data_IF_619732270855
#
_entry.id   IF_619732270855
#
_cell.length_a   1.000
_cell.length_b   1.000
_cell.length_c   1.000
_cell.angle_alpha   90.00
_cell.angle_beta   90.00
_cell.angle_gamma   90.00
#
_symmetry.space_group_name_H-M   'P 1'
#
loop_
_entity.id
_entity.type
_entity.pdbx_description
1 polymer ?
#
# COMPACT_ATOMS: atom_id res chain seq x y z
N UNK A 1 -22.27 -18.26 -50.98
CA UNK A 1 -21.52 -18.80 -49.74
C UNK A 1 -21.95 -17.70 -48.68
N UNK A 2 -22.37 -18.07 -47.52
CA UNK A 2 -22.24 -17.17 -46.28
C UNK A 2 -20.49 -16.86 -46.01
N UNK A 3 -20.13 -15.63 -45.76
CA UNK A 3 -18.62 -15.53 -45.64
C UNK A 3 -18.66 -14.74 -44.33
N UNK A 4 -17.54 -15.48 -44.02
CA UNK A 4 -17.27 -15.03 -42.49
C UNK A 4 -17.29 -13.24 -42.04
N UNK A 5 -17.12 -13.05 -40.74
CA UNK A 5 -17.60 -11.69 -40.61
C UNK A 5 -15.79 -11.48 -40.60
N UNK A 6 -15.67 -9.46 -40.69
CA UNK A 6 -14.45 -9.23 -40.49
C UNK A 6 -14.08 -9.74 -38.58
N UNK A 7 -12.82 -9.57 -38.36
CA UNK A 7 -12.36 -9.89 -37.51
C UNK A 7 -12.15 -8.59 -36.51
N UNK A 8 -12.44 -8.69 -35.70
CA UNK A 8 -12.44 -7.22 -34.61
C UNK A 8 -11.42 -6.22 -34.75
N UNK A 9 -11.65 -5.26 -34.90
CA UNK A 9 -10.42 -4.31 -34.74
C UNK A 9 -10.32 -2.98 -33.78
N UNK A 10 -8.97 -1.99 -34.45
CA UNK A 10 -9.41 -1.11 -32.92
C UNK A 10 -9.78 -1.49 -32.02
N UNK A 11 -8.87 -2.63 -31.45
CA UNK A 11 -8.79 -2.59 -30.04
C UNK A 11 -8.04 -2.09 -29.18
N UNK A 12 -8.78 -1.43 -28.11
CA UNK A 12 -8.13 -0.63 -27.07
C UNK A 12 -8.71 -0.64 -26.14
N UNK A 13 -7.98 -0.30 -24.71
CA UNK A 13 -8.05 -0.10 -23.47
C UNK A 13 -8.58 1.24 -22.93
N UNK A 14 -9.47 1.88 -22.93
CA UNK A 14 -9.13 3.60 -22.09
C UNK A 14 -8.42 3.64 -20.56
N UNK A 15 -8.41 2.30 -19.62
CA UNK A 15 -8.49 2.39 -18.39
C UNK A 15 -7.22 2.11 -18.45
N UNK A 16 -6.95 0.42 -18.80
CA UNK A 16 -5.49 0.08 -18.63
C UNK A 16 -4.59 -0.15 -20.28
N UNK A 17 -3.11 0.35 -19.72
CA UNK A 17 -1.95 -0.36 -20.45
C UNK A 17 -1.28 -1.47 -20.57
N UNK A 18 -1.55 -1.81 -21.58
CA UNK A 18 -0.91 -3.71 -21.70
C UNK A 18 0.34 -3.27 -21.06
N UNK A 19 0.42 -4.60 -20.20
CA UNK A 19 1.96 -5.09 -19.49
C UNK A 19 2.24 -4.02 -18.38
N UNK A 20 1.17 -3.09 -18.71
CA UNK A 20 1.97 -2.70 -17.18
C UNK A 20 0.87 -3.20 -16.08
N UNK A 21 1.12 -3.03 -14.77
CA UNK A 21 0.45 -3.55 -13.66
C UNK A 21 -0.36 -2.07 -12.80
N UNK A 22 -1.51 -2.82 -12.55
CA UNK A 22 -2.70 -1.71 -12.17
C UNK A 22 -3.57 -2.39 -10.89
N UNK A 23 -3.35 -2.07 -9.97
CA UNK A 23 -4.27 -1.82 -8.83
C UNK A 23 -6.42 -1.85 -8.94
N UNK A 24 -6.55 -1.00 -10.33
CA UNK A 24 -7.57 -1.17 -10.93
C UNK A 24 -8.26 -2.73 -11.14
N UNK A 25 -8.85 -3.70 -10.83
CA UNK A 25 -8.71 -4.81 -10.99
C UNK A 25 -10.45 -5.21 -12.12
N UNK A 26 -10.53 -3.95 -12.73
CA UNK A 26 -11.63 -4.29 -13.37
C UNK A 26 -11.36 -3.61 -15.16
N UNK A 27 -11.22 -4.48 -15.83
CA UNK A 27 -10.78 -3.69 -17.03
C UNK A 27 -11.61 -3.38 -18.35
N UNK A 28 -11.60 -2.29 -19.00
CA UNK A 28 -12.68 -1.85 -19.91
C UNK A 28 -11.89 -1.83 -21.60
N UNK A 29 -12.60 -2.97 -22.13
CA UNK A 29 -11.60 -2.96 -23.33
C UNK A 29 -13.39 -2.15 -24.48
N UNK A 30 -12.61 -1.54 -25.32
CA UNK A 30 -13.53 -0.43 -26.36
C UNK A 30 -12.87 -1.87 -27.91
N UNK A 31 -13.76 -1.55 -28.71
CA UNK A 31 -13.47 -1.87 -30.38
C UNK A 31 -14.29 -1.18 -31.20
N UNK A 32 -13.68 -1.24 -32.29
CA UNK A 32 -14.45 -0.92 -33.64
C UNK A 32 -15.36 -2.14 -34.26
N UNK A 33 -16.76 -2.00 -34.04
CA UNK A 33 -17.48 -2.97 -34.70
C UNK A 33 -17.31 -3.77 -35.64
N UNK A 34 -17.49 -4.71 -36.52
CA UNK A 34 -16.99 -5.54 -37.83
C UNK A 34 -18.11 -5.39 -38.30
N UNK A 35 -17.57 -5.53 -39.82
CA UNK A 35 -18.63 -5.58 -41.05
C UNK A 35 -18.68 -7.05 -41.45
N UNK A 36 -19.41 -7.16 -41.99
CA UNK A 36 -20.06 -8.52 -42.60
C UNK A 36 -20.28 -7.60 -44.33
N UNK A 37 -19.71 -8.66 -45.24
CA UNK A 37 -20.37 -8.57 -46.54
C UNK A 37 -21.32 -8.96 -47.41
N UNK A 38 -22.14 -9.88 -46.36
CA UNK A 38 -24.16 -10.00 -46.61
C UNK A 38 -24.68 -9.19 -45.43
N UNK A 39 -24.03 -8.20 -44.77
CA UNK A 39 -24.62 -7.38 -43.55
C UNK A 39 -25.26 -8.15 -42.42
N UNK A 40 -24.95 -9.38 -42.04
CA UNK A 40 -25.78 -10.00 -41.41
C UNK A 40 -24.82 -10.72 -40.16
N UNK A 41 -23.94 -9.15 -39.55
CA UNK A 41 -23.30 -9.41 -38.27
C UNK A 41 -24.33 -10.08 -37.33
N UNK A 42 -23.84 -11.05 -36.64
CA UNK A 42 -25.32 -11.51 -35.57
C UNK A 42 -24.86 -11.17 -34.07
N UNK A 43 -23.51 -11.47 -33.96
CA UNK A 43 -22.47 -10.25 -32.81
C UNK A 43 -21.25 -10.90 -32.24
N UNK A 44 -20.61 -11.43 -31.29
CA UNK A 44 -19.33 -11.26 -31.00
C UNK A 44 -19.84 -12.31 -29.39
N UNK A 45 -18.29 -13.33 -29.74
CA UNK A 45 -17.89 -13.91 -28.61
C UNK A 45 -17.24 -13.12 -27.92
N UNK A 46 -17.35 -13.14 -26.28
CA UNK A 46 -15.97 -12.24 -25.90
C UNK A 46 -15.38 -13.45 -24.55
N UNK A 47 -14.23 -13.03 -23.94
CA UNK A 47 -14.51 -13.60 -22.72
C UNK A 47 -12.74 -13.20 -22.11
N UNK A 48 -12.61 -12.74 -20.88
CA UNK A 48 -11.58 -12.91 -20.23
C UNK A 48 -10.99 -14.07 -19.42
N UNK A 49 -9.37 -14.55 -19.59
CA UNK A 49 -9.20 -15.59 -19.15
C UNK A 49 -7.17 -15.34 -19.04
N UNK A 50 -7.01 -16.21 -18.53
CA UNK A 50 -5.49 -16.46 -18.31
C UNK A 50 -4.44 -16.94 -19.27
N UNK A 51 -4.93 -17.39 -20.18
CA UNK A 51 -4.56 -18.00 -21.33
C UNK A 51 -4.42 -17.03 -22.49
N UNK A 52 -3.07 -17.21 -22.84
CA UNK A 52 -2.67 -15.87 -24.22
C UNK A 52 -4.00 -16.49 -25.67
N UNK A 53 -4.15 -17.53 -25.99
CA UNK A 53 -4.39 -17.97 -27.00
C UNK A 53 -5.78 -18.88 -27.16
N UNK A 54 -6.92 -18.21 -26.33
CA UNK A 54 -8.14 -18.81 -26.19
C UNK A 54 -9.01 -18.82 -27.26
N UNK A 55 -9.93 -20.30 -27.51
CA UNK A 55 -10.63 -20.06 -29.07
C UNK A 55 -11.66 -19.87 -28.54
N UNK A 56 -12.80 -18.76 -28.81
CA UNK A 56 -13.94 -18.54 -28.39
C UNK A 56 -15.35 -19.68 -29.28
N UNK A 57 -16.43 -19.97 -28.84
CA UNK A 57 -17.25 -20.88 -29.95
C UNK A 57 -18.93 -20.52 -29.23
N UNK A 58 -18.82 -19.39 -28.37
CA UNK A 58 -20.16 -18.96 -28.00
C UNK A 58 -20.46 -17.47 -28.00
N UNK A 59 -21.40 -17.05 -28.54
CA UNK A 59 -21.90 -16.01 -28.36
C UNK A 59 -22.51 -15.27 -26.94
N UNK A 60 -21.96 -14.10 -26.85
CA UNK A 60 -22.33 -13.53 -25.63
C UNK A 60 -22.66 -11.98 -25.66
N UNK A 61 -22.24 -11.35 -26.76
CA UNK A 61 -22.78 -10.02 -27.08
C UNK A 61 -23.19 -9.54 -28.10
N UNK A 62 -24.57 -8.83 -27.88
CA UNK A 62 -24.89 -8.55 -29.38
C UNK A 62 -24.31 -7.42 -30.79
N UNK A 63 -25.05 -7.57 -31.88
CA UNK A 63 -23.97 -6.99 -33.01
C UNK A 63 -23.27 -5.54 -32.70
N UNK A 64 -24.24 -4.83 -32.53
CA UNK A 64 -24.10 -2.98 -31.71
C UNK A 64 -23.11 -3.21 -30.51
N UNK A 65 -22.58 -4.51 -30.36
CA UNK A 65 -21.59 -4.23 -28.93
C UNK A 65 -20.40 -3.80 -29.67
N UNK A 66 -19.47 -2.55 -28.59
CA UNK A 66 -18.44 -2.03 -29.10
C UNK A 66 -17.61 -1.78 -27.83
N UNK A 67 -18.17 -2.77 -26.66
CA UNK A 67 -17.23 -2.64 -25.51
C UNK A 67 -17.44 -4.00 -24.26
N UNK A 68 -16.85 -4.15 -24.03
CA UNK A 68 -16.97 -4.31 -22.67
C UNK A 68 -16.10 -4.61 -21.67
N UNK A 69 -16.49 -5.00 -20.09
CA UNK A 69 -16.07 -4.67 -18.66
C UNK A 69 -16.03 -5.90 -18.29
N UNK A 70 -14.69 -6.25 -17.87
CA UNK A 70 -14.52 -7.47 -16.85
C UNK A 70 -15.20 -7.40 -15.83
N UNK A 71 -15.22 -8.47 -14.89
CA UNK A 71 -15.48 -8.72 -13.34
C UNK A 71 -14.27 -8.23 -12.94
N UNK A 72 -14.86 -8.29 -11.49
CA UNK A 72 -13.10 -8.36 -10.65
C UNK A 72 -12.40 -9.50 -10.84
N UNK A 73 -11.50 -9.11 -11.43
CA UNK A 73 -10.42 -9.81 -11.40
C UNK A 73 -9.20 -10.14 -10.41
N UNK A 74 -8.83 -11.26 -10.32
CA UNK A 74 -7.95 -11.53 -9.23
C UNK A 74 -6.38 -11.41 -9.68
N UNK A 75 -5.37 -11.00 -8.82
CA UNK A 75 -4.03 -10.60 -9.45
C UNK A 75 -3.29 -11.67 -10.55
N UNK A 76 -2.82 -11.00 -11.44
CA UNK A 76 -1.92 -12.00 -12.42
C UNK A 76 -2.13 -11.36 -13.93
N UNK A 77 -1.86 -12.15 -15.05
CA UNK A 77 -2.14 -11.50 -16.41
C UNK A 77 -3.09 -12.16 -16.83
N UNK A 78 -3.93 -11.59 -17.52
CA UNK A 78 -5.17 -11.39 -18.14
C UNK A 78 -5.37 -11.27 -19.84
N UNK A 79 -6.36 -11.31 -20.67
CA UNK A 79 -6.03 -11.55 -21.63
C UNK A 79 -7.94 -11.26 -21.90
N UNK A 80 -8.10 -10.54 -23.01
CA UNK A 80 -9.08 -10.38 -23.47
C UNK A 80 -9.50 -10.91 -24.97
N UNK A 81 -10.36 -11.91 -25.01
CA UNK A 81 -10.50 -12.26 -26.36
C UNK A 81 -11.82 -11.99 -27.05
N UNK A 82 -11.95 -11.85 -27.98
CA UNK A 82 -13.18 -11.73 -29.25
C UNK A 82 -12.80 -12.27 -30.31
N UNK A 83 -14.04 -12.59 -31.15
CA UNK A 83 -14.32 -12.79 -32.75
C UNK A 83 -15.87 -12.74 -32.81
N UNK A 84 -15.98 -11.88 -34.05
CA UNK A 84 -17.50 -11.79 -34.79
C UNK A 84 -18.44 -13.50 -35.57
N UNK A 85 -18.72 -13.15 -35.19
CA UNK A 85 -20.24 -14.05 -35.19
C UNK A 85 -21.20 -13.35 -36.55
N UNK A 86 -21.86 -14.54 -37.79
CA UNK A 86 -22.63 -13.46 -38.37
C UNK A 86 -23.82 -14.85 -38.05
N UNK A 87 -25.01 -14.54 -38.87
CA UNK A 87 -26.50 -14.99 -38.63
C UNK A 87 -26.14 -16.45 -38.91
N UNK A 88 -25.13 -16.92 -40.47
CA UNK A 88 -24.79 -18.43 -40.75
C UNK A 88 -24.28 -18.86 -39.64
N UNK A 89 -23.96 -18.53 -38.54
CA UNK A 89 -22.81 -19.03 -37.75
C UNK A 89 -21.37 -19.11 -37.82
N UNK A 90 -21.16 -18.77 -38.92
CA UNK A 90 -19.34 -18.19 -39.22
C UNK A 90 -19.00 -17.51 -37.96
N UNK A 91 -17.81 -17.43 -37.85
CA UNK A 91 -16.56 -17.14 -37.11
C UNK A 91 -15.35 -16.54 -38.01
N UNK A 92 -15.41 -14.89 -37.38
CA UNK A 92 -13.73 -14.64 -37.66
C UNK A 92 -12.81 -15.73 -36.65
N UNK A 93 -11.80 -15.55 -37.22
CA UNK A 93 -10.68 -15.76 -35.97
C UNK A 93 -10.46 -14.70 -34.85
N UNK A 94 -9.94 -15.59 -33.84
CA UNK A 94 -10.35 -15.04 -32.45
C UNK A 94 -8.89 -13.95 -32.58
N UNK A 95 -9.62 -12.52 -31.86
CA UNK A 95 -8.48 -11.71 -31.32
C UNK A 95 -8.09 -11.79 -30.16
N UNK A 96 -6.93 -11.84 -29.78
CA UNK A 96 -6.56 -11.82 -28.54
C UNK A 96 -5.57 -10.25 -27.71
N UNK A 97 -6.72 -9.78 -27.03
CA UNK A 97 -5.74 -8.37 -26.14
C UNK A 97 -5.22 -8.15 -24.72
N UNK A 98 -4.45 -7.96 -25.09
CA UNK A 98 -3.81 -8.42 -23.47
C UNK A 98 -2.00 -8.28 -23.84
N UNK A 99 -0.98 -8.84 -22.66
CA UNK A 99 -1.59 -9.40 -21.21
C UNK A 99 -1.85 -7.65 -20.42
N UNK A 100 -2.67 -7.53 -19.68
CA UNK A 100 -3.34 -6.92 -18.65
C UNK A 100 -2.39 -7.49 -17.13
N UNK A 101 -1.86 -6.50 -16.82
CA UNK A 101 -1.63 -6.99 -15.44
C UNK A 101 -2.19 -6.29 -14.27
N UNK A 102 -2.83 -6.99 -13.34
CA UNK A 102 -3.33 -6.86 -12.08
C UNK A 102 -2.40 -7.28 -11.13
N UNK A 103 -2.15 -6.65 -10.22
CA UNK A 103 -1.94 -6.74 -8.77
C UNK A 103 -2.16 -5.33 -7.70
N UNK A 104 -2.89 -6.28 -7.01
CA UNK A 104 -3.90 -5.76 -5.84
C UNK A 104 -2.54 -5.60 -4.83
N UNK A 105 -1.88 -6.07 -4.66
CA UNK A 105 -0.88 -6.33 -3.73
C UNK A 105 -0.54 -5.03 -2.95
N UNK A 106 -0.79 -4.31 -1.50
CA UNK A 106 -0.14 -3.46 -0.69
C UNK A 106 1.12 -3.72 -0.36
N UNK A 107 1.77 -3.06 -0.55
CA UNK A 107 3.52 -2.51 0.13
C UNK A 107 3.64 -1.70 1.03
N UNK A 108 4.61 -1.76 1.82
CA UNK A 108 4.50 -0.88 3.12
C UNK A 108 6.01 -0.73 3.19
N UNK A 109 6.49 0.76 2.47
CA UNK A 109 7.84 1.12 2.46
C UNK A 109 8.70 1.74 3.78
N UNK A 110 7.61 2.64 4.52
CA UNK A 110 8.15 2.95 5.75
C UNK A 110 7.13 3.31 7.28
N UNK A 111 7.60 3.79 8.08
CA UNK A 111 6.61 3.65 9.52
C UNK A 111 7.33 5.01 10.02
N UNK A 112 6.67 6.10 10.29
CA UNK A 112 7.74 7.33 10.69
C UNK A 112 6.83 7.96 11.78
N UNK A 113 7.35 7.61 13.08
CA UNK A 113 8.51 8.08 13.68
C UNK A 113 8.21 6.12 13.45
N UNK A 114 9.97 5.52 13.52
CA UNK A 114 9.81 4.08 13.76
C UNK A 114 10.22 3.39 14.82
N UNK A 115 9.95 4.12 15.84
CA UNK A 115 10.10 3.96 17.22
C UNK A 115 8.44 5.09 17.70
N UNK A 116 8.08 4.50 19.34
CA UNK A 116 7.35 4.69 19.98
C UNK A 116 7.79 4.67 21.27
N UNK A 117 7.16 5.25 22.17
CA UNK A 117 7.27 5.35 23.98
C UNK A 117 6.01 4.40 24.54
N UNK A 118 6.58 3.53 25.49
CA UNK A 118 5.37 2.82 25.81
C UNK A 118 4.19 3.32 27.04
N UNK A 119 5.07 4.81 27.22
CA UNK A 119 4.39 5.33 28.26
C UNK A 119 3.59 6.48 27.91
N UNK A 120 3.42 6.70 25.91
CA UNK A 120 2.92 7.68 25.41
C UNK A 120 1.82 7.32 24.27
N UNK A 121 1.15 7.54 23.99
CA UNK A 121 0.65 6.94 22.36
C UNK A 121 1.93 7.58 21.53
N UNK A 122 2.06 6.56 20.29
CA UNK A 122 2.80 7.27 19.22
C UNK A 122 1.88 7.48 17.97
N UNK A 123 1.69 9.19 17.45
CA UNK A 123 1.55 8.71 15.78
C UNK A 123 2.17 8.42 14.85
N UNK A 124 1.74 7.52 14.28
CA UNK A 124 2.31 7.35 13.05
C UNK A 124 2.09 7.46 11.15
N UNK A 125 3.04 7.99 10.39
CA UNK A 125 2.80 7.86 9.52
C UNK A 125 3.13 6.19 8.41
N UNK A 126 2.56 5.70 8.18
CA UNK A 126 2.79 4.85 7.01
C UNK A 126 2.99 5.05 5.48
N UNK A 127 3.92 4.86 4.85
CA UNK A 127 3.65 5.11 3.62
C UNK A 127 4.38 4.18 2.83
N UNK A 128 3.62 3.85 1.54
CA UNK A 128 3.42 2.48 0.65
C UNK A 128 2.72 2.73 -0.25
N UNK A 129 2.35 1.47 -1.06
CA UNK A 129 1.76 1.89 -2.29
C UNK A 129 0.06 0.93 -1.73
N UNK A 130 -0.71 1.19 -2.95
CA UNK A 130 -1.89 0.47 -3.14
C UNK A 130 -2.44 0.38 -2.11
N UNK A 131 -2.82 0.93 -0.75
CA UNK A 131 -3.59 1.32 0.30
C UNK A 131 -5.00 1.60 0.05
N UNK A 132 -6.04 1.12 0.56
CA UNK A 132 -7.30 1.02 0.36
C UNK A 132 -8.42 1.67 1.19
N UNK A 133 -9.04 3.07 1.28
CA UNK A 133 -9.99 3.38 2.17
C UNK A 133 -10.93 2.26 2.63
N UNK A 134 -10.89 2.33 4.10
CA UNK A 134 -10.90 1.13 4.98
C UNK A 134 -9.93 -0.11 5.20
N UNK A 135 -8.92 0.35 5.23
CA UNK A 135 -7.61 -0.48 5.59
C UNK A 135 -7.19 -0.89 6.97
N UNK A 136 -7.04 -1.79 7.55
CA UNK A 136 -6.73 -2.00 9.09
C UNK A 136 -5.01 -2.51 9.00
N UNK A 137 -4.71 -1.83 9.92
CA UNK A 137 -3.18 -1.68 10.69
C UNK A 137 -3.13 -2.14 12.09
N UNK A 138 -2.61 -3.74 12.04
CA UNK A 138 -1.88 -3.96 13.09
C UNK A 138 -0.21 -4.01 13.53
N UNK A 139 -0.46 -3.57 14.84
CA UNK A 139 1.81 -3.94 15.46
C UNK A 139 1.76 -5.10 15.96
N UNK A 140 2.37 -5.82 15.82
CA UNK A 140 2.52 -7.73 16.01
C UNK A 140 0.80 -8.21 16.09
N UNK A 141 0.78 -8.59 17.20
CA UNK A 141 -0.59 -8.97 17.23
C UNK A 141 -1.80 -7.95 17.85
N UNK A 142 -1.61 -6.79 17.80
CA UNK A 142 -2.53 -5.84 18.35
C UNK A 142 -2.85 -5.16 17.40
N UNK A 143 -3.93 -5.06 16.88
CA UNK A 143 -5.19 -4.03 15.98
C UNK A 143 -5.14 -2.81 16.69
N UNK A 144 -5.41 -1.76 15.47
CA UNK A 144 -5.14 -0.12 16.02
C UNK A 144 -6.11 0.00 15.70
N UNK A 145 -6.89 0.99 16.60
CA UNK A 145 -8.20 1.35 16.51
C UNK A 145 -8.23 2.66 15.49
N UNK A 146 -7.56 3.31 15.72
CA UNK A 146 -7.58 4.50 14.69
C UNK A 146 -6.67 4.60 13.75
N UNK A 147 -6.94 3.76 12.35
CA UNK A 147 -6.34 4.05 11.40
C UNK A 147 -6.94 5.07 10.29
N UNK A 148 -6.32 5.81 9.86
CA UNK A 148 -6.97 7.38 8.68
C UNK A 148 -6.15 6.49 7.78
N UNK A 149 -7.11 6.36 6.32
CA UNK A 149 -6.90 6.15 5.35
C UNK A 149 -6.73 8.38 4.40
N UNK A 150 -5.32 8.40 3.93
CA UNK A 150 -5.18 9.63 3.29
C UNK A 150 -5.06 9.49 1.97
N UNK A 151 -4.39 8.65 1.34
CA UNK A 151 -4.08 7.99 0.02
C UNK A 151 -3.53 7.03 0.05
N UNK A 152 -3.91 6.26 -1.69
CA UNK A 152 -3.01 5.23 -1.58
C UNK A 152 -1.77 4.88 -1.25
N UNK A 153 -1.05 5.72 -1.12
CA UNK A 153 0.14 6.06 -0.25
C UNK A 153 0.41 5.98 1.27
N UNK A 154 -0.61 6.84 1.87
CA UNK A 154 -0.49 6.88 3.52
C UNK A 154 -1.70 6.32 3.96
N UNK A 155 -1.17 5.97 4.72
CA UNK A 155 -1.70 5.78 5.91
C UNK A 155 -1.62 6.39 7.39
N UNK A 156 -2.31 7.04 8.41
CA UNK A 156 -2.12 7.52 9.84
C UNK A 156 -2.56 6.58 10.41
N UNK A 157 -1.84 6.25 11.68
CA UNK A 157 -2.09 5.34 12.53
C UNK A 157 -1.85 5.81 14.25
N UNK A 158 -2.17 5.64 15.06
CA UNK A 158 -2.04 5.64 16.45
C UNK A 158 -1.69 4.42 17.56
N UNK A 159 -0.49 4.11 17.35
CA UNK A 159 0.56 3.38 18.50
C UNK A 159 -0.43 3.69 20.14
N UNK A 160 -0.92 2.51 20.94
CA UNK A 160 -1.73 3.11 21.91
C UNK A 160 -0.67 3.10 23.14
N UNK A 161 -0.77 3.82 23.79
CA UNK A 161 0.33 3.71 25.11
C UNK A 161 -0.16 2.35 25.82
N UNK A 162 0.48 2.55 26.25
CA UNK A 162 0.77 0.84 27.08
C UNK A 162 1.34 -0.84 26.12
N UNK A 163 1.86 -0.23 25.16
CA UNK A 163 2.17 -0.79 24.52
C UNK A 163 3.85 -1.87 24.96
N UNK A 164 3.70 -2.83 24.98
CA UNK A 164 5.08 -3.17 25.52
C UNK A 164 6.37 -3.11 25.09
N UNK A 165 7.53 -2.88 25.63
CA UNK A 165 8.89 -2.75 24.85
C UNK A 165 9.04 -3.86 23.90
N UNK A 166 9.73 -3.33 23.02
CA UNK A 166 9.99 -4.51 21.75
C UNK A 166 9.95 -3.74 20.28
N UNK A 167 10.38 -4.86 19.44
CA UNK A 167 10.47 -4.78 17.90
C UNK A 167 9.43 -5.27 17.62
N UNK A 168 8.33 -4.53 16.61
CA UNK A 168 6.99 -5.06 16.28
C UNK A 168 6.97 -5.33 14.24
N UNK A 169 6.48 -6.49 13.86
CA UNK A 169 6.15 -5.96 12.92
C UNK A 169 5.04 -5.35 12.46
N UNK A 170 4.47 -4.24 11.03
CA UNK A 170 3.50 -4.08 11.10
C UNK A 170 3.13 -4.49 9.73
N UNK A 171 1.66 -4.79 10.00
CA UNK A 171 1.19 -5.53 8.93
C UNK A 171 -0.03 -4.38 8.42
N UNK A 172 -0.23 -4.33 7.31
CA UNK A 172 -1.76 -3.58 6.74
C UNK A 172 -2.47 -4.90 6.29
N UNK A 173 -3.70 -4.34 6.35
CA UNK A 173 -4.57 -5.34 5.44
C UNK A 173 -5.84 -4.03 4.55
N UNK A 174 -6.34 -4.57 3.53
CA UNK A 174 -6.94 -3.68 2.62
C UNK A 174 -8.10 -4.01 2.67
N UNK A 175 -9.73 -3.60 2.30
CA UNK A 175 -10.37 -4.67 1.90
C UNK A 175 -10.57 -5.61 1.17
N UNK A 176 -9.84 -5.41 0.22
CA UNK A 176 -10.11 -6.83 -0.52
C UNK A 176 -9.05 -8.13 -0.33
N UNK A 177 -8.94 -7.89 1.02
CA UNK A 177 -7.96 -8.96 1.61
C UNK A 177 -6.47 -9.38 1.71
N UNK A 178 -6.20 -8.64 0.31
CA UNK A 178 -4.78 -8.05 0.41
C UNK A 178 -4.37 -7.61 1.58
N UNK A 179 -2.81 -8.39 1.90
CA UNK A 179 -2.24 -7.74 3.30
C UNK A 179 -0.76 -7.76 2.77
N UNK A 180 0.17 -6.85 3.61
CA UNK A 180 1.27 -6.83 3.70
C UNK A 180 1.92 -6.65 4.83
N UNK A 181 3.38 -7.10 5.58
CA UNK A 181 3.74 -6.92 6.73
C UNK A 181 5.05 -6.52 6.44
N UNK A 182 5.64 -5.24 6.90
CA UNK A 182 6.70 -4.99 7.30
C UNK A 182 7.57 -5.31 8.72
N UNK A 183 8.12 -6.25 8.10
CA UNK A 183 9.48 -6.94 9.19
C UNK A 183 10.17 -5.60 10.26
N UNK A 184 9.91 -6.02 11.38
CA UNK A 184 10.15 -5.15 12.26
C UNK A 184 10.24 -3.22 11.91
N UNK A 185 8.91 -3.32 11.90
CA UNK A 185 8.90 -2.20 11.33
C UNK A 185 8.09 -0.58 12.48
N UNK A 186 8.33 -1.33 13.71
CA UNK A 186 8.12 -0.48 14.37
C UNK A 186 9.00 -0.76 15.67
N UNK A 187 9.52 -0.22 16.80
CA UNK A 187 10.17 -0.19 17.82
C UNK A 187 9.48 0.61 19.11
N UNK A 188 8.58 -0.24 20.42
CA UNK A 188 8.45 0.55 21.54
C UNK A 188 9.36 0.35 22.54
N UNK A 189 9.84 1.74 22.95
CA UNK A 189 11.05 1.77 23.80
C UNK A 189 10.24 2.27 25.26
N UNK A 190 11.01 2.51 26.29
CA UNK A 190 10.84 3.06 27.79
C UNK A 190 11.68 3.86 27.75
N UNK A 191 11.24 5.68 27.42
CA UNK A 191 11.59 6.58 27.67
C UNK A 191 11.23 7.69 29.11
N UNK A 192 12.31 6.99 30.21
CA UNK A 192 11.68 7.73 31.67
C UNK A 192 12.23 9.04 31.36
N UNK A 193 10.95 10.13 31.70
CA UNK A 193 11.22 11.21 31.89
C UNK A 193 12.21 11.64 32.75
N UNK A 194 12.35 11.20 34.10
CA UNK A 194 13.39 11.42 35.01
C UNK A 194 14.62 10.57 34.22
N UNK A 195 15.11 10.14 33.64
CA UNK A 195 16.05 9.73 32.76
C UNK A 195 16.64 10.86 31.51
N UNK A 196 15.76 12.25 31.23
CA UNK A 196 15.61 12.68 30.19
C UNK A 196 15.68 13.84 30.69
N UNK A 197 15.45 14.66 31.76
CA UNK A 197 15.04 15.84 32.47
C UNK A 197 16.49 15.72 33.28
N UNK A 198 17.70 16.54 32.61
CA UNK A 198 18.87 16.28 33.29
C UNK A 198 19.10 17.73 33.97
N UNK A 199 18.09 18.87 34.05
CA UNK A 199 18.21 19.73 35.08
C UNK A 199 17.14 19.45 36.25
N UNK A 200 16.24 18.36 36.55
CA UNK A 200 15.26 18.31 37.57
C UNK A 200 13.72 19.20 37.36
N UNK A 201 13.94 19.71 36.28
CA UNK A 201 12.87 20.76 35.97
C UNK A 201 11.19 20.36 35.75
N UNK A 202 10.96 18.88 35.83
CA UNK A 202 10.08 18.22 35.62
C UNK A 202 9.76 18.50 33.92
N UNK A 203 10.52 18.73 33.33
CA UNK A 203 10.57 19.21 31.80
C UNK A 203 11.41 18.31 30.72
N UNK A 204 11.01 18.23 30.04
CA UNK A 204 12.04 17.56 28.85
C UNK A 204 12.44 18.47 27.58
N UNK A 205 13.05 19.84 27.72
CA UNK A 205 13.57 20.35 26.71
C UNK A 205 14.55 20.86 26.15
N UNK A 206 14.69 22.36 25.79
CA UNK A 206 16.00 22.19 24.70
C UNK A 206 17.00 22.64 25.71
N UNK A 207 16.62 22.92 27.30
CA UNK A 207 17.95 22.85 28.14
C UNK A 207 18.65 21.47 28.73
N UNK A 208 17.72 20.18 28.20
CA UNK A 208 17.94 19.14 29.11
C UNK A 208 19.37 18.55 27.56
N UNK A 209 18.93 19.10 26.34
CA UNK A 209 19.66 18.55 25.53
C UNK A 209 20.73 19.31 25.38
N UNK A 210 21.03 20.65 25.71
CA UNK A 210 21.94 21.70 25.71
C UNK A 210 23.35 21.35 27.18
N UNK A 211 22.41 20.57 27.91
CA UNK A 211 23.20 20.37 29.66
C UNK A 211 23.97 19.11 29.15
N UNK A 212 23.43 18.43 28.25
CA UNK A 212 23.49 16.86 28.09
C UNK A 212 24.75 16.99 26.89
N UNK A 213 24.59 18.07 25.80
CA UNK A 213 25.60 17.97 24.62
C UNK A 213 26.74 18.31 25.73
N UNK A 214 26.57 19.61 27.18
CA UNK A 214 28.02 20.00 27.44
C UNK A 214 28.74 18.91 28.15
N UNK A 215 27.78 17.97 28.83
CA UNK A 215 28.29 16.71 29.44
C UNK A 215 29.21 15.87 28.41
N UNK A 216 28.76 15.96 26.97
CA UNK A 216 29.24 14.72 26.26
C UNK A 216 30.65 15.66 25.99
N UNK A 217 30.84 17.02 25.77
CA UNK A 217 31.79 17.85 25.74
C UNK A 217 32.43 18.41 27.02
N UNK A 218 32.84 16.80 27.75
CA UNK A 218 33.31 17.29 28.77
C UNK A 218 33.38 18.40 29.81
N UNK A 219 32.41 19.22 29.44
CA UNK A 219 31.82 20.39 30.55
C UNK A 219 30.92 19.80 32.05
N UNK A 220 31.09 20.69 32.81
CA UNK A 220 30.58 20.28 34.11
C UNK A 220 29.77 21.95 34.54
N UNK A 221 28.80 21.62 34.06
CA UNK A 221 27.78 23.14 34.05
C UNK A 221 27.61 23.15 35.75
N UNK A 222 27.32 24.17 36.23
CA UNK A 222 26.64 24.55 37.73
C UNK A 222 25.13 23.77 37.74
N UNK A 223 24.60 22.90 38.80
CA UNK A 223 23.47 22.69 39.01
C UNK A 223 23.26 21.08 38.58
N UNK A 224 24.51 20.61 38.10
CA UNK A 224 24.20 19.05 37.25
C UNK A 224 24.75 18.09 38.70
N UNK A 225 23.58 17.54 39.43
CA UNK A 225 24.50 16.62 40.49
C UNK A 225 24.55 15.09 39.86
N UNK A 226 26.09 14.64 40.41
CA UNK A 226 26.40 13.23 40.39
C UNK A 226 25.17 12.32 40.94
N UNK A 227 24.32 12.35 41.30
CA UNK A 227 23.06 11.36 41.91
C UNK A 227 22.18 11.32 40.27
N UNK A 228 22.41 12.01 39.33
CA UNK A 228 21.37 11.92 38.21
C UNK A 228 21.83 10.69 37.13
N UNK A 229 22.53 10.48 37.28
CA UNK A 229 22.84 9.08 36.44
C UNK A 229 22.55 7.50 36.70
N UNK A 230 21.79 7.48 35.32
CA UNK A 230 20.81 6.31 34.89
C UNK A 230 21.35 4.98 35.39
N UNK A 231 22.80 4.59 35.31
CA UNK A 231 23.20 3.28 35.50
C UNK A 231 24.26 2.90 36.04
N UNK A 232 24.58 4.24 37.24
CA UNK A 232 25.42 4.23 37.95
C UNK A 232 26.74 4.05 37.67
N UNK A 233 27.19 4.57 36.20
CA UNK A 233 28.37 4.28 36.16
C UNK A 233 29.48 5.51 36.04
N UNK A 234 29.19 6.53 35.92
CA UNK A 234 30.02 7.62 36.17
C UNK A 234 30.04 8.36 35.18
N UNK A 235 29.03 8.44 33.83
CA UNK A 235 28.57 9.34 32.85
C UNK A 235 27.37 9.52 32.26
N UNK A 236 27.29 10.45 31.64
CA UNK A 236 25.86 10.75 30.86
C UNK A 236 26.17 10.40 29.16
N UNK A 237 25.99 9.37 29.02
CA UNK A 237 25.96 8.43 27.76
C UNK A 237 25.30 9.43 26.04
N UNK A 238 26.30 9.09 25.16
CA UNK A 238 25.60 9.27 23.50
C UNK A 238 24.25 9.12 23.59
N UNK A 239 23.60 7.89 24.32
CA UNK A 239 22.45 7.30 23.97
C UNK A 239 21.22 8.35 24.83
N UNK A 240 21.47 8.61 26.06
CA UNK A 240 20.11 9.96 26.73
C UNK A 240 20.30 10.96 25.71
N UNK A 241 21.17 11.51 25.23
CA UNK A 241 21.10 12.97 24.25
C UNK A 241 20.70 12.78 23.13
N UNK A 242 20.61 11.41 22.59
CA UNK A 242 19.88 10.74 21.54
C UNK A 242 18.00 10.93 21.65
N UNK A 243 18.20 10.21 22.92
CA UNK A 243 16.68 10.57 22.82
C UNK A 243 16.21 11.74 23.84
N UNK A 244 16.94 12.50 24.43
CA UNK A 244 16.21 13.82 24.24
C UNK A 244 16.24 14.10 22.74
N UNK A 245 16.68 14.28 22.24
CA UNK A 245 16.60 14.75 20.38
C UNK A 245 15.39 14.39 20.39
N UNK A 246 15.47 12.97 20.24
CA UNK A 246 13.91 12.15 19.87
C UNK A 246 12.70 12.31 20.32
N UNK A 247 12.83 12.87 21.77
CA UNK A 247 11.17 13.27 22.52
C UNK A 247 11.31 14.72 21.60
N UNK A 248 12.09 15.75 21.77
CA UNK A 248 12.27 16.96 21.13
C UNK A 248 11.43 17.03 19.98
N UNK A 249 11.74 16.37 18.81
CA UNK A 249 11.70 15.93 17.73
C UNK A 249 10.21 15.81 17.61
N UNK A 250 9.14 15.29 18.50
CA UNK A 250 8.29 14.65 18.44
C UNK A 250 6.88 16.38 18.57
N UNK A 251 7.32 17.04 19.55
CA UNK A 251 7.01 18.31 20.10
C UNK A 251 6.28 18.95 19.13
N UNK A 252 6.26 18.83 17.48
CA UNK A 252 5.60 19.88 16.89
C UNK A 252 4.19 19.93 16.49
#
# INVERSE_FOLDING_TARGET
>A
MATSPAEPSDIFSPDHTRGVSSTDNTITVNWKASTDADKDLNGYATLWDNFPDTVLWSKNRGPTATSDTSDSLGDGSWYFHIRAIDDGGNYSKTVHYGPFIIDTQPDIFSVNPGVGNRDSATGVVITGTDFMSGATVMIGDIEIENVTFVSSTELRATIPEGTEPGTYDIKVTNPNSRMTIKNSGFQVAVYRIQDMDINEDDAVDLTDMILGLKVLAGLNPAGIQSADEVNSDGRIEVTEVICILRVLSELK
#
